data_IF_692530505690
#
_entry.id   IF_692530505690
#
_cell.length_a   1.000
_cell.length_b   1.000
_cell.length_c   1.000
_cell.angle_alpha   90.00
_cell.angle_beta   90.00
_cell.angle_gamma   90.00
#
_symmetry.space_group_name_H-M   'P 1'
#
loop_
_entity.id
_entity.type
_entity.pdbx_description
1 polymer ?
#
# COMPACT_ATOMS: atom_id res chain seq x y z
N UNK A 1 -10.02 3.28 -6.27
CA UNK A 1 -9.12 2.52 -5.69
C UNK A 1 -7.78 2.37 -5.44
N UNK A 2 -6.60 2.18 -4.90
CA UNK A 2 -5.09 1.87 -5.18
C UNK A 2 -5.11 0.46 -4.99
N UNK A 3 -4.26 -0.05 -6.28
CA UNK A 3 -3.79 -1.90 -6.06
C UNK A 3 -2.53 -1.52 -5.82
N UNK A 4 -2.10 -2.44 -4.89
CA UNK A 4 -0.75 -2.91 -4.63
C UNK A 4 -0.47 -3.91 -4.90
N UNK A 5 0.48 -4.62 -5.71
CA UNK A 5 1.25 -5.85 -5.68
C UNK A 5 2.67 -5.68 -5.28
N UNK A 6 2.47 -7.00 -4.24
CA UNK A 6 4.05 -7.22 -3.54
C UNK A 6 4.10 -8.78 -4.45
N UNK A 7 5.15 -9.20 -4.63
CA UNK A 7 5.55 -10.55 -5.74
C UNK A 7 4.65 -10.92 -6.72
N UNK A 8 3.87 -12.31 -6.08
CA UNK A 8 2.81 -12.46 -6.78
C UNK A 8 1.23 -12.16 -7.08
N UNK A 9 1.37 -11.28 -5.44
CA UNK A 9 -0.12 -11.03 -4.92
C UNK A 9 -0.20 -9.66 -4.85
N UNK A 10 -1.82 -9.51 -4.82
CA UNK A 10 -2.05 -8.24 -5.18
C UNK A 10 -3.10 -8.08 -4.12
N UNK A 11 -2.89 -7.16 -3.66
CA UNK A 11 -3.86 -5.98 -2.19
C UNK A 11 -4.41 -4.86 -3.05
N UNK A 12 -5.78 -5.05 -2.52
CA UNK A 12 -6.54 -3.51 -2.38
C UNK A 12 -6.17 -2.60 -1.30
N UNK A 13 -5.78 -1.23 -1.54
CA UNK A 13 -5.54 -0.54 -0.35
C UNK A 13 -6.74 0.21 -0.05
N UNK A 14 -6.95 0.01 1.65
CA UNK A 14 -8.42 0.42 2.17
C UNK A 14 -8.11 1.89 2.32
N UNK A 15 -7.09 2.20 2.46
CA UNK A 15 -6.93 3.54 2.75
C UNK A 15 -5.33 3.67 2.61
N UNK A 16 -5.02 5.09 2.38
CA UNK A 16 -3.48 5.57 2.35
C UNK A 16 -2.77 6.62 2.08
N UNK A 17 -1.82 6.99 2.49
CA UNK A 17 -1.29 8.51 2.21
C UNK A 17 -0.06 8.20 1.50
N UNK A 18 0.55 9.33 2.05
CA UNK A 18 2.65 9.53 1.31
C UNK A 18 3.01 8.50 2.42
N UNK A 19 2.71 8.42 3.25
CA UNK A 19 3.70 7.10 4.13
C UNK A 19 3.07 5.99 4.54
N UNK A 20 2.27 5.72 3.45
CA UNK A 20 1.78 4.05 3.52
C UNK A 20 0.60 3.91 3.17
N UNK A 21 0.19 2.42 3.62
CA UNK A 21 -1.12 2.02 2.96
C UNK A 21 -1.90 0.75 4.43
N UNK A 22 -2.95 1.09 4.19
CA UNK A 22 -3.72 0.03 4.99
C UNK A 22 -4.47 -1.01 3.68
N UNK A 23 -4.06 -2.55 3.95
CA UNK A 23 -4.23 -3.39 2.43
C UNK A 23 -5.08 -4.70 3.32
N UNK A 24 -5.89 -4.39 2.32
CA UNK A 24 -6.71 -5.85 2.78
C UNK A 24 -5.93 -7.13 2.27
N UNK A 25 -5.64 -7.97 3.45
CA UNK A 25 -4.77 -8.83 3.60
C UNK A 25 -3.26 -8.94 4.28
N UNK A 26 -2.86 -9.71 4.54
CA UNK A 26 -1.60 -9.54 5.37
C UNK A 26 -0.93 -10.14 4.35
N UNK A 27 0.58 -8.82 4.13
CA UNK A 27 1.28 -9.56 3.07
C UNK A 27 2.47 -10.28 3.60
N UNK A 28 2.72 -9.93 4.72
CA UNK A 28 4.07 -10.23 5.50
C UNK A 28 3.68 -9.92 6.49
N UNK A 29 4.78 -10.55 7.53
CA UNK A 29 4.72 -10.40 9.24
C UNK A 29 5.33 -9.27 9.28
N UNK A 30 4.98 -8.22 10.65
CA UNK A 30 5.56 -7.06 10.87
C UNK A 30 7.08 -7.38 11.09
N UNK A 31 7.72 -5.83 10.54
CA UNK A 31 9.06 -5.96 10.80
C UNK A 31 9.77 -6.31 9.43
N UNK A 32 9.14 -7.06 8.34
CA UNK A 32 9.61 -7.36 7.40
C UNK A 32 9.34 -6.28 6.07
N UNK A 33 10.29 -6.47 5.06
CA UNK A 33 10.62 -5.28 4.11
C UNK A 33 10.10 -5.52 3.08
N UNK A 34 9.17 -5.03 2.16
CA UNK A 34 8.70 -5.70 1.37
C UNK A 34 8.66 -4.84 -0.14
N UNK A 35 8.73 -4.95 -1.41
CA UNK A 35 8.85 -4.37 -2.20
C UNK A 35 7.91 -4.90 -3.24
N UNK A 36 7.17 -3.69 -4.24
CA UNK A 36 6.50 -3.83 -4.92
C UNK A 36 5.98 -2.44 -5.93
N UNK A 37 4.84 -3.01 -6.51
CA UNK A 37 4.39 -1.83 -7.25
C UNK A 37 2.80 -1.31 -6.78
N UNK A 38 2.68 0.09 -7.23
CA UNK A 38 1.62 0.24 -6.62
C UNK A 38 0.57 1.17 -7.94
N UNK A 39 -0.45 1.21 -8.03
CA UNK A 39 -1.29 2.29 -9.21
C UNK A 39 -3.00 2.38 -8.94
N UNK A 40 -3.36 2.81 -10.01
CA UNK A 40 -4.90 3.08 -10.06
C UNK A 40 -5.26 2.27 -10.64
N UNK A 41 -6.43 0.88 -10.46
CA UNK A 41 -6.42 0.14 -11.74
C UNK A 41 -7.24 0.91 -12.82
N UNK A 42 -6.92 0.19 -13.95
CA UNK A 42 -7.00 1.06 -14.93
C UNK A 42 -5.95 1.65 -15.76
N UNK A 43 -5.21 2.21 -14.66
CA UNK A 43 -3.75 3.36 -15.33
C UNK A 43 -2.69 2.43 -15.83
N UNK A 44 -1.85 2.99 -16.90
CA UNK A 44 -1.14 1.69 -17.25
C UNK A 44 0.20 1.93 -16.14
N UNK A 45 -0.04 3.03 -15.58
CA UNK A 45 1.78 3.50 -14.63
C UNK A 45 1.36 3.11 -13.32
N UNK A 46 2.75 2.24 -12.75
CA UNK A 46 3.14 1.99 -11.67
C UNK A 46 3.48 2.22 -10.80
N UNK A 47 3.80 2.43 -9.90
CA UNK A 47 5.34 2.54 -9.50
C UNK A 47 5.74 2.29 -8.47
N UNK A 48 7.28 1.66 -8.56
CA UNK A 48 7.82 0.69 -7.34
C UNK A 48 8.28 1.34 -6.03
N UNK A 49 8.31 0.73 -5.15
CA UNK A 49 7.79 0.81 -3.62
C UNK A 49 8.47 0.28 -3.06
N UNK A 50 9.29 0.57 -2.03
CA UNK A 50 9.51 -0.52 -0.74
C UNK A 50 8.90 -0.25 0.27
N UNK A 51 8.97 -0.73 1.53
CA UNK A 51 7.88 -0.79 2.59
C UNK A 51 8.34 -1.47 3.70
N UNK A 52 8.16 -1.15 4.35
CA UNK A 52 8.18 -2.35 6.15
C UNK A 52 6.50 -2.39 6.40
N UNK A 53 6.42 -3.64 6.71
CA UNK A 53 4.90 -3.64 7.10
C UNK A 53 5.35 -3.85 8.90
N UNK A 54 4.38 -2.86 9.06
CA UNK A 54 4.14 -1.84 10.49
C UNK A 54 3.01 -2.44 11.07
N UNK A 55 2.02 -3.68 10.76
CA UNK A 55 0.96 -3.91 11.49
C UNK A 55 0.48 -4.95 10.56
N UNK A 56 0.01 -6.41 11.68
CA UNK A 56 -0.49 -7.45 10.63
C UNK A 56 -1.68 -7.76 11.77
N UNK A 57 -3.16 -7.59 11.31
CA UNK A 57 -3.77 -7.80 12.22
C UNK A 57 -4.46 -9.12 11.23
N UNK A 58 -4.49 -10.35 12.22
CA UNK A 58 -4.89 -11.62 12.04
C UNK A 58 -6.48 -11.59 12.28
N UNK A 59 -7.18 -10.93 12.61
CA UNK A 59 -8.47 -10.98 12.93
C UNK A 59 -9.30 -10.08 11.64
N UNK A 60 -8.91 -8.75 11.72
CA UNK A 60 -9.77 -8.04 10.32
C UNK A 60 -9.02 -8.94 8.97
N UNK A 61 -7.75 -9.46 8.78
CA UNK A 61 -7.20 -10.17 7.98
C UNK A 61 -6.31 -8.66 6.89
N UNK A 62 -5.85 -7.94 8.10
CA UNK A 62 -5.50 -6.05 7.22
C UNK A 62 -3.80 -6.11 7.28
N UNK A 63 -3.04 -5.76 6.57
CA UNK A 63 -2.02 -5.10 6.95
C UNK A 63 -2.17 -4.00 6.82
N UNK A 64 -0.94 -2.97 7.44
CA UNK A 64 -0.27 -1.93 7.01
C UNK A 64 1.63 -1.81 6.70
N UNK A 65 1.47 -0.96 5.96
CA UNK A 65 2.70 -0.67 5.45
C UNK A 65 3.29 0.49 5.50
N UNK A 66 4.37 0.80 5.74
CA UNK A 66 5.06 2.05 5.88
C UNK A 66 6.18 2.21 4.47
N UNK A 67 5.79 3.48 3.89
CA UNK A 67 6.73 3.92 2.26
C UNK A 67 8.31 4.02 3.15
N UNK A 68 9.31 3.70 2.63
CA UNK A 68 10.75 3.66 3.37
C UNK A 68 10.74 5.04 2.33
N UNK A 69 11.40 4.57 1.05
CA UNK A 69 11.81 5.69 -0.13
C UNK A 69 10.59 5.49 -1.44
N UNK A 70 9.71 5.87 -1.18
CA UNK A 70 8.81 6.01 -2.39
C UNK A 70 8.65 7.52 -2.75
N UNK A 71 8.64 6.93 -4.50
CA UNK A 71 8.12 8.53 -5.34
C UNK A 71 7.21 8.26 -5.85
N UNK A 72 6.17 9.20 -4.07
CA UNK A 72 4.88 9.13 -4.70
C UNK A 72 4.36 10.12 -5.49
N UNK A 73 4.98 11.04 -5.55
CA UNK A 73 4.59 12.22 -6.33
C UNK A 73 4.63 11.82 -7.94
N UNK A 74 4.53 10.68 -8.05
CA UNK A 74 4.14 10.17 -9.88
C UNK A 74 2.70 9.51 -9.44
N UNK A 75 2.18 9.46 -8.56
CA UNK A 75 0.68 9.06 -8.49
C UNK A 75 0.11 10.15 -7.57
N UNK A 76 -0.91 10.61 -8.43
CA UNK A 76 -1.97 11.45 -8.11
C UNK A 76 -2.92 10.65 -6.82
N UNK A 77 -3.06 10.56 -5.87
CA UNK A 77 -4.18 10.09 -4.96
C UNK A 77 -5.43 10.77 -5.11
N UNK A 78 -6.63 9.72 -5.36
CA UNK A 78 -7.07 10.81 -6.19
C UNK A 78 -7.81 10.98 -4.69
N UNK A 79 -8.03 12.10 -4.43
CA UNK A 79 -8.65 13.33 -2.65
C UNK A 79 -9.60 12.87 -2.59
N UNK A 80 -10.58 12.10 -3.51
CA UNK A 80 -11.95 11.63 -2.82
C UNK A 80 -11.74 10.78 -2.85
N UNK A 81 -11.26 9.68 -3.24
CA UNK A 81 -11.53 8.37 -2.94
C UNK A 81 -10.94 7.34 -1.47
N UNK A 82 -11.36 8.26 -0.44
CA UNK A 82 -11.06 7.92 0.78
C UNK A 82 -9.55 7.67 1.15
N UNK A 83 -9.30 8.38 0.62
CA UNK A 83 -7.98 8.29 1.30
C UNK A 83 -7.61 9.43 2.26
N UNK A 84 -7.56 8.68 3.73
CA UNK A 84 -7.24 9.00 5.10
C UNK A 84 -6.08 9.07 5.30
N UNK A 85 -5.47 9.74 6.13
CA UNK A 85 -4.05 9.78 6.73
C UNK A 85 -4.09 8.46 7.73
N UNK A 86 -3.17 7.77 7.45
CA UNK A 86 -2.72 6.60 8.33
C UNK A 86 -2.14 7.27 9.55
N UNK A 87 -2.84 7.04 10.60
CA UNK A 87 -1.79 7.38 12.14
C UNK A 87 -1.11 6.46 12.87
#
# INVERSE_FOLDING_TARGET
MLEVVIGDERFHAINWSLRGALLYGVCDVVGMRVRGEMGVPGSSEAVPFAATVVRADLHTGNSAICFEDCRTDRIEFPEHAGAAPLQ
#
